data_IF_307490069685
#
_entry.id   IF_307490069685
#
_cell.length_a   1.000
_cell.length_b   1.000
_cell.length_c   1.000
_cell.angle_alpha   90.00
_cell.angle_beta   90.00
_cell.angle_gamma   90.00
#
_symmetry.space_group_name_H-M   'P 1'
#
loop_
_entity.id
_entity.type
_entity.pdbx_description
1 polymer ?
#
# COMPACT_ATOMS: atom_id res chain seq x y z
N UNK A 1 8.05 -6.84 -1.52
CA UNK A 1 7.06 -5.46 -2.05
C UNK A 1 6.94 -4.69 0.07
N UNK A 2 8.03 -5.12 0.67
CA UNK A 2 7.68 -5.91 1.96
C UNK A 2 8.49 -4.49 3.37
N UNK A 3 9.80 -3.72 2.95
CA UNK A 3 10.12 -2.99 3.83
C UNK A 3 9.52 -1.77 4.10
N UNK A 4 9.34 -1.04 2.81
CA UNK A 4 8.52 0.18 2.77
C UNK A 4 7.12 0.58 3.33
N UNK A 5 6.40 -0.40 3.61
CA UNK A 5 5.03 0.01 4.20
C UNK A 5 5.16 -0.48 5.64
N UNK A 6 5.86 -1.91 6.01
CA UNK A 6 5.35 -2.22 7.30
C UNK A 6 6.32 -1.22 8.18
N UNK A 7 7.24 -0.44 7.85
CA UNK A 7 7.83 0.49 9.02
C UNK A 7 6.76 1.60 9.46
N UNK A 8 5.52 1.98 9.05
CA UNK A 8 4.69 2.31 9.96
C UNK A 8 2.83 1.41 10.20
N UNK A 9 3.30 0.66 8.86
CA UNK A 9 1.57 -0.18 8.61
C UNK A 9 2.16 -1.51 9.53
N UNK A 10 2.60 -1.70 10.75
CA UNK A 10 2.91 -2.68 11.13
C UNK A 10 2.64 -2.40 12.90
N UNK A 11 2.89 -3.57 13.89
CA UNK A 11 3.21 -3.28 15.45
C UNK A 11 1.48 -3.30 15.66
N UNK A 12 2.00 -2.75 17.13
CA UNK A 12 0.44 -2.60 17.81
C UNK A 12 0.25 -1.30 18.83
N UNK A 13 -0.24 -0.39 18.61
CA UNK A 13 -1.61 -0.30 17.15
C UNK A 13 -0.43 0.21 16.29
N UNK A 14 -0.93 -0.46 15.12
CA UNK A 14 -0.27 0.30 13.61
C UNK A 14 -1.01 1.78 13.10
N UNK A 15 0.07 2.42 12.32
CA UNK A 15 -0.13 3.68 12.40
C UNK A 15 -1.66 3.66 11.32
N UNK A 16 -2.50 5.14 11.70
CA UNK A 16 -3.66 4.74 10.77
C UNK A 16 -4.82 3.66 10.72
N UNK A 17 -4.25 2.93 11.35
CA UNK A 17 -5.14 1.56 11.81
C UNK A 17 -5.20 0.70 10.68
N UNK A 18 -3.67 0.11 10.08
CA UNK A 18 -3.94 -0.39 8.83
C UNK A 18 -2.22 -0.95 9.46
N UNK A 19 -2.97 -2.56 9.51
CA UNK A 19 -2.14 -3.71 9.35
C UNK A 19 -1.44 -4.07 7.94
N UNK A 20 -0.68 -4.53 7.60
CA UNK A 20 0.27 -5.06 6.24
C UNK A 20 1.10 -5.94 6.99
N UNK A 21 1.23 -6.83 7.78
CA UNK A 21 1.61 -7.74 8.31
C UNK A 21 1.60 -9.17 7.98
N UNK A 22 0.24 -8.99 7.56
CA UNK A 22 -0.86 -9.94 6.90
C UNK A 22 -1.25 -9.89 5.40
N UNK A 23 -1.19 -10.78 4.61
CA UNK A 23 -1.58 -10.83 3.18
C UNK A 23 -3.41 -10.22 3.47
N UNK A 24 -4.32 -10.74 4.17
CA UNK A 24 -5.64 -10.45 4.53
C UNK A 24 -5.89 -8.88 4.49
N UNK A 25 -4.55 -8.14 5.51
CA UNK A 25 -4.69 -6.87 5.74
C UNK A 25 -4.38 -6.13 4.60
N UNK A 26 -3.28 -6.65 3.65
CA UNK A 26 -2.62 -5.92 1.85
C UNK A 26 -4.03 -6.36 1.30
N UNK A 27 -4.60 -7.13 1.28
CA UNK A 27 -5.47 -7.17 0.05
C UNK A 27 -7.15 -6.26 0.83
N UNK A 28 -7.95 -6.56 1.79
CA UNK A 28 -8.26 -5.28 1.79
C UNK A 28 -8.11 -4.20 1.48
N UNK A 29 -6.56 -3.64 1.57
CA UNK A 29 -6.76 -1.89 0.81
C UNK A 29 -6.39 -1.89 -0.39
N UNK A 30 -6.28 -2.81 -1.05
CA UNK A 30 -6.32 -3.10 -2.45
C UNK A 30 -7.63 -3.28 -3.05
N UNK A 31 -8.77 -4.18 -2.23
CA UNK A 31 -9.75 -4.15 -2.88
C UNK A 31 -10.95 -2.94 -2.32
N UNK A 32 -10.50 -2.26 -1.39
CA UNK A 32 -11.13 -0.95 -1.44
C UNK A 32 -10.71 -0.09 -1.28
N UNK A 33 -9.55 0.19 -2.79
CA UNK A 33 -8.72 0.92 -3.73
C UNK A 33 -8.26 1.99 -3.29
N UNK A 34 -7.75 1.71 -1.81
CA UNK A 34 -6.90 2.75 -0.84
C UNK A 34 -5.89 2.35 -0.98
N UNK A 35 -5.05 1.15 -0.99
CA UNK A 35 -3.86 1.10 -1.29
C UNK A 35 -3.21 1.67 -2.69
N UNK A 36 -3.73 1.86 -3.85
CA UNK A 36 -3.43 2.26 -4.91
C UNK A 36 -3.79 3.96 -5.09
N UNK A 37 -4.68 4.59 -4.51
CA UNK A 37 -4.88 5.76 -4.24
C UNK A 37 -3.65 5.80 -3.22
N UNK A 38 -3.21 6.01 -1.68
CA UNK A 38 -2.34 6.52 -1.35
C UNK A 38 -0.98 6.66 -1.75
N UNK A 39 -0.21 5.13 -2.72
CA UNK A 39 0.83 5.20 -3.31
C UNK A 39 1.09 6.15 -4.27
N UNK A 40 -0.32 6.62 -5.22
CA UNK A 40 -0.58 7.50 -6.39
C UNK A 40 -0.55 8.51 -6.23
N UNK A 41 -0.97 8.83 -4.96
CA UNK A 41 -1.17 10.08 -4.65
C UNK A 41 -2.33 10.50 -5.43
N UNK A 42 -3.45 10.09 -5.15
CA UNK A 42 -4.48 10.84 -5.74
C UNK A 42 -5.09 10.92 -5.14
N UNK A 43 -6.26 12.55 -5.77
CA UNK A 43 -7.02 13.05 -5.01
C UNK A 43 -7.96 12.02 -4.04
N UNK A 44 -8.39 12.98 -2.79
CA UNK A 44 -9.04 11.80 -1.77
C UNK A 44 -8.41 10.95 -0.95
N UNK A 45 -7.28 10.74 -1.00
CA UNK A 45 -6.36 9.96 -0.67
C UNK A 45 -5.51 10.47 0.99
N UNK A 46 -5.04 10.01 1.21
CA UNK A 46 -3.66 10.52 2.23
C UNK A 46 -2.71 10.05 1.53
N UNK A 47 -1.55 10.90 0.93
CA UNK A 47 -0.44 10.14 -0.21
C UNK A 47 0.11 9.33 1.08
N UNK A 48 1.13 8.48 0.38
CA UNK A 48 2.25 7.78 1.10
C UNK A 48 3.24 6.86 -0.27
N UNK A 49 4.55 7.26 0.71
CA UNK A 49 4.96 7.42 1.86
C UNK A 49 4.70 8.67 3.13
N UNK A 50 4.05 8.77 4.49
CA UNK A 50 3.65 9.87 4.97
C UNK A 50 4.40 10.96 4.65
N UNK A 51 4.61 12.27 4.37
CA UNK A 51 5.27 13.29 4.63
C UNK A 51 6.38 12.66 3.58
N UNK A 52 6.68 11.90 2.83
CA UNK A 52 7.84 11.20 1.98
C UNK A 52 7.65 11.78 0.45
N UNK A 53 8.88 11.35 -0.52
CA UNK A 53 8.51 11.17 -1.76
C UNK A 53 7.70 10.30 -2.11
N UNK A 54 6.46 10.29 -3.21
CA UNK A 54 5.90 9.54 -4.16
C UNK A 54 6.89 8.34 -4.22
N UNK A 55 6.33 6.89 -4.57
CA UNK A 55 7.02 6.06 -5.04
C UNK A 55 7.45 6.05 -6.86
N UNK A 56 8.84 5.80 -7.05
CA UNK A 56 9.40 6.09 -8.36
C UNK A 56 7.89 5.12 -9.36
N UNK A 57 8.14 6.13 -10.36
CA UNK A 57 7.45 5.12 -11.48
C UNK A 57 7.13 3.45 -11.95
N UNK A 58 8.47 3.39 -11.32
CA UNK A 58 8.83 1.74 -11.66
C UNK A 58 8.44 0.85 -10.69
N UNK A 59 8.37 1.51 -9.30
CA UNK A 59 7.70 0.66 -8.35
C UNK A 59 5.94 0.78 -8.25
N UNK A 60 5.36 2.10 -8.34
CA UNK A 60 4.24 1.90 -8.80
C UNK A 60 3.14 1.13 -9.68
N UNK A 61 4.29 1.30 -11.24
CA UNK A 61 3.80 0.38 -12.44
C UNK A 61 3.99 -1.28 -11.86
N UNK A 62 5.00 -1.73 -10.98
CA UNK A 62 4.93 -2.95 -10.61
C UNK A 62 3.64 -3.06 -9.31
N UNK A 63 3.42 -2.50 -8.40
CA UNK A 63 1.81 -2.25 -7.60
C UNK A 63 0.84 -2.51 -8.79
N UNK A 64 0.56 -1.70 -9.46
CA UNK A 64 -0.53 -1.41 -10.67
C UNK A 64 -0.60 -3.54 -11.70
N UNK A 65 0.58 -3.81 -11.85
CA UNK A 65 0.77 -4.95 -12.55
C UNK A 65 0.24 -6.36 -11.60
N UNK A 66 0.68 -5.90 -10.10
CA UNK A 66 0.57 -7.35 -9.11
C UNK A 66 -1.10 -6.82 -8.81
N UNK A 67 -1.67 -5.54 -8.51
CA UNK A 67 -3.33 -5.50 -8.12
C UNK A 67 -4.28 -5.98 -9.57
N UNK A 68 -3.91 -5.62 -10.95
CA UNK A 68 -4.27 -5.98 -12.19
C UNK A 68 -4.29 -7.11 -11.96
N UNK A 69 -3.53 -7.93 -11.99
CA UNK A 69 -3.02 -9.81 -11.62
C UNK A 69 -4.46 -10.40 -10.43
N UNK A 70 -4.91 -9.32 -10.01
CA UNK A 70 -6.05 -9.97 -8.79
C UNK A 70 -5.19 -9.91 -7.60
N UNK A 71 -4.02 -9.35 -7.33
CA UNK A 71 -3.09 -9.06 -5.96
C UNK A 71 -2.85 -10.77 -5.78
N UNK A 72 -2.36 -11.32 -6.13
CA UNK A 72 -1.77 -12.72 -5.89
C UNK A 72 -0.87 -12.66 -4.56
N UNK A 73 -1.35 -13.57 -4.10
CA UNK A 73 -0.26 -14.34 -2.65
C UNK A 73 0.62 -15.27 -3.33
N UNK A 74 1.64 -15.33 -4.17
CA UNK A 74 2.36 -16.61 -4.35
C UNK A 74 3.98 -16.32 -4.66
#
# INVERSE_FOLDING_TARGET
>A
MTNKCVGCHSGTPPQGGINYTTYAGVKAKVDDGRLWGAINHAAGFSPMPKGGTKLSDCEIKQFKKWMDAGAPNN
#
